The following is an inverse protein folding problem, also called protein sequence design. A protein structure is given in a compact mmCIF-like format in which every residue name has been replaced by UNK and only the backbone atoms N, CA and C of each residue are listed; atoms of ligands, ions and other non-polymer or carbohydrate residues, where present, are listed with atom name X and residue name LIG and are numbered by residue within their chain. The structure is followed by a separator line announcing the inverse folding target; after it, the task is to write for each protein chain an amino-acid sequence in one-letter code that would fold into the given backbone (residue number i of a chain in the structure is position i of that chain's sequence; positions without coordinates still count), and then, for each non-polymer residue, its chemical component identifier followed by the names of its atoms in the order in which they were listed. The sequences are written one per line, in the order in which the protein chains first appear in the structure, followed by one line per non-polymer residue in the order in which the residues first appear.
data_IF_693229679579
#
_entry.id   IF_693229679579
#
_cell.length_a   1.000
_cell.length_b   1.000
_cell.length_c   1.000
_cell.angle_alpha   90.00
_cell.angle_beta   90.00
_cell.angle_gamma   90.00
#
_symmetry.space_group_name_H-M   'P 1'
#
loop_
_entity.id
_entity.type
_entity.pdbx_description
1 polymer ?
#
# COMPACT_ATOMS: atom_id res chain seq x y z
N UNK A 1 -23.06 5.25 -0.42
CA UNK A 1 -22.23 4.18 -0.74
C UNK A 1 -22.68 3.67 -1.70
N UNK A 2 -22.67 3.56 -3.00
CA UNK A 2 -22.93 3.12 -4.55
C UNK A 2 -21.61 2.20 -4.31
N UNK A 3 -22.03 0.89 -4.03
CA UNK A 3 -20.58 -0.08 -4.27
C UNK A 3 -20.70 -0.06 -6.24
N UNK A 4 -19.57 -0.47 -6.89
CA UNK A 4 -19.83 -0.46 -8.32
C UNK A 4 -19.92 -1.67 -9.02
N UNK A 5 -21.02 -1.24 -9.00
CA UNK A 5 -22.45 -2.87 -9.76
C UNK A 5 -21.71 -2.63 -11.24
N UNK A 6 -20.95 -3.32 -12.29
CA UNK A 6 -20.86 -3.19 -13.55
C UNK A 6 -21.60 -4.12 -14.01
N UNK A 7 -22.43 -3.31 -15.26
CA UNK A 7 -23.33 -3.61 -15.90
C UNK A 7 -22.35 -4.90 -17.01
N UNK A 8 -22.88 -5.70 -16.69
CA UNK A 8 -22.33 -6.96 -17.81
C UNK A 8 -21.53 -8.65 -16.96
N UNK A 9 -21.42 -9.84 -16.93
CA UNK A 9 -21.45 -10.71 -16.25
C UNK A 9 -19.81 -10.69 -15.96
N UNK A 10 -19.26 -9.99 -14.46
CA UNK A 10 -18.41 -9.29 -14.35
C UNK A 10 -17.78 -10.43 -13.86
N UNK A 11 -16.09 -10.53 -13.98
CA UNK A 11 -14.99 -11.64 -14.34
C UNK A 11 -15.30 -12.52 -12.88
N UNK A 12 -15.51 -13.89 -12.44
CA UNK A 12 -16.20 -14.28 -11.53
C UNK A 12 -15.19 -14.44 -10.30
N UNK A 13 -13.51 -14.24 -10.59
CA UNK A 13 -12.67 -13.36 -9.95
C UNK A 13 -12.71 -12.71 -8.86
N UNK A 14 -12.74 -11.53 -9.96
CA UNK A 14 -12.76 -10.09 -9.00
C UNK A 14 -14.35 -10.03 -8.06
N UNK A 15 -15.49 -10.97 -8.91
CA UNK A 15 -16.41 -10.90 -7.41
C UNK A 15 -16.36 -11.50 -6.15
N UNK A 16 -15.64 -12.54 -6.10
CA UNK A 16 -15.13 -13.05 -5.03
C UNK A 16 -14.01 -12.71 -4.47
N UNK A 17 -13.51 -11.25 -4.42
CA UNK A 17 -12.44 -10.47 -3.71
C UNK A 17 -12.90 -10.17 -2.29
N UNK A 18 -12.36 -10.97 -1.47
CA UNK A 18 -13.06 -10.38 0.22
C UNK A 18 -12.88 -8.88 0.37
N UNK A 19 -13.91 -8.11 1.52
CA UNK A 19 -13.78 -6.95 1.56
C UNK A 19 -12.09 -6.64 2.54
N UNK A 20 -11.23 -5.62 1.83
CA UNK A 20 -9.89 -5.09 2.78
C UNK A 20 -10.29 -4.99 4.07
N UNK A 21 -10.19 -5.79 5.02
CA UNK A 21 -10.83 -5.88 6.71
C UNK A 21 -10.03 -4.62 7.54
N UNK A 22 -8.56 -4.69 6.98
CA UNK A 22 -7.92 -3.17 7.53
C UNK A 22 -8.41 -1.57 6.68
N UNK A 23 -9.16 -2.25 5.88
CA UNK A 23 -10.01 -0.12 5.41
C UNK A 23 -10.86 -0.37 6.46
N UNK A 24 -11.56 -0.93 6.86
CA UNK A 24 -12.86 -1.20 7.97
C UNK A 24 -11.97 -0.50 9.35
N UNK A 25 -10.68 -1.30 9.85
CA UNK A 25 -10.01 -0.94 10.86
C UNK A 25 -9.27 0.46 11.04
N UNK A 26 -8.90 1.35 9.78
CA UNK A 26 -8.48 1.96 9.90
C UNK A 26 -9.48 3.17 9.85
N UNK A 27 -10.50 3.42 8.91
CA UNK A 27 -11.87 4.17 9.11
C UNK A 27 -11.87 4.59 10.75
N UNK A 28 -12.32 3.20 11.58
CA UNK A 28 -12.51 3.40 12.95
C UNK A 28 -11.55 3.89 13.73
N UNK A 29 -10.31 3.56 13.16
CA UNK A 29 -9.04 4.39 14.09
C UNK A 29 -9.03 5.47 14.01
N UNK A 30 -9.45 6.08 12.81
CA UNK A 30 -9.18 7.75 12.21
C UNK A 30 -10.30 8.84 12.95
N UNK A 31 -11.35 7.82 13.28
CA UNK A 31 -12.86 8.25 13.38
C UNK A 31 -12.46 8.69 15.19
N UNK A 32 -11.88 7.54 15.94
CA UNK A 32 -11.44 7.28 17.32
C UNK A 32 -10.14 8.58 18.04
N UNK A 33 -9.38 8.96 16.99
CA UNK A 33 -8.38 9.71 17.00
C UNK A 33 -9.54 11.37 16.96
N UNK A 34 -9.97 10.94 15.88
CA UNK A 34 -10.77 12.67 15.88
C UNK A 34 -11.51 13.13 17.20
N UNK A 35 -11.81 11.84 17.71
CA UNK A 35 -12.51 12.38 19.17
C UNK A 35 -11.90 12.65 20.10
N UNK A 36 -10.23 12.43 19.81
CA UNK A 36 -9.58 13.07 20.79
C UNK A 36 -9.28 11.64 21.70
N UNK A 37 -9.33 10.28 21.37
CA UNK A 37 -8.42 8.81 22.14
C UNK A 37 -7.60 8.75 21.80
N UNK A 38 -6.74 8.48 22.64
CA UNK A 38 -5.29 7.76 22.32
C UNK A 38 -5.53 6.29 21.89
N UNK A 39 -4.95 6.55 20.67
CA UNK A 39 -4.99 4.98 20.04
C UNK A 39 -3.46 3.95 19.67
N UNK A 40 -3.78 3.24 20.49
CA UNK A 40 -2.38 2.26 19.93
C UNK A 40 -2.85 1.51 19.20
N UNK A 41 -1.99 1.54 17.60
CA UNK A 41 -2.13 0.55 16.89
C UNK A 41 -1.31 -0.31 16.56
N UNK A 42 -1.28 -1.64 17.08
CA UNK A 42 -0.43 -2.87 17.50
C UNK A 42 -1.32 -3.88 16.01
N UNK A 43 -1.50 -3.13 15.01
CA UNK A 43 -2.69 -4.56 14.22
C UNK A 43 -2.00 -4.35 12.32
N UNK A 44 -1.07 -3.40 11.85
CA UNK A 44 -0.33 -3.42 10.67
C UNK A 44 1.09 -3.53 11.40
N UNK A 45 1.94 -4.52 10.98
CA UNK A 45 3.02 -4.52 11.26
C UNK A 45 3.75 -3.76 10.41
N UNK A 46 3.87 -2.43 10.25
CA UNK A 46 4.25 -1.53 9.33
C UNK A 46 5.28 -1.02 10.52
N UNK A 47 6.19 -1.08 9.67
CA UNK A 47 7.95 -0.50 10.68
C UNK A 47 7.71 1.25 10.89
N UNK A 48 8.16 1.12 11.77
CA UNK A 48 8.33 2.57 12.36
C UNK A 48 9.38 3.37 12.05
N UNK A 49 10.12 2.78 12.07
CA UNK A 49 11.86 3.66 11.19
C UNK A 49 12.04 3.63 10.13
N UNK A 50 12.82 4.59 9.79
CA UNK A 50 13.22 5.08 7.93
C UNK A 50 14.22 3.86 7.69
N UNK A 51 13.41 3.92 6.72
CA UNK A 51 14.89 3.00 5.93
C UNK A 51 16.09 3.58 5.14
N UNK A 52 17.19 2.77 6.20
CA UNK A 52 18.61 3.00 6.75
C UNK A 52 19.25 3.96 5.58
N UNK A 53 19.57 4.90 5.91
CA UNK A 53 20.38 5.98 4.76
C UNK A 53 21.57 5.24 3.69
N UNK A 54 21.99 4.31 3.85
CA UNK A 54 22.84 3.79 2.70
C UNK A 54 21.60 3.32 1.78
N UNK A 55 20.79 2.96 2.01
CA UNK A 55 19.92 2.10 0.95
C UNK A 55 19.74 3.39 0.05
N UNK A 56 18.89 4.40 0.81
CA UNK A 56 17.97 5.39 0.46
C UNK A 56 19.19 6.18 -0.75
N UNK A 57 20.58 6.50 0.08
CA UNK A 57 21.53 6.58 -1.07
C UNK A 57 21.95 5.70 -2.51
N UNK A 58 22.07 4.44 -2.28
CA UNK A 58 21.90 3.47 -3.20
C UNK A 58 20.76 3.87 -4.34
N UNK A 59 19.84 4.14 -3.72
CA UNK A 59 17.99 4.37 -4.86
C UNK A 59 18.46 5.68 -5.59
N UNK A 60 19.33 6.77 -4.45
CA UNK A 60 19.31 8.12 -5.59
C UNK A 60 20.67 7.97 -6.13
N UNK A 61 22.03 7.19 -6.43
CA UNK A 61 23.12 6.88 -7.08
C UNK A 61 22.21 6.23 -8.19
N UNK A 62 21.05 5.06 -8.24
CA UNK A 62 20.55 4.20 -9.40
C UNK A 62 19.91 4.96 -9.95
N UNK A 63 18.94 6.14 -9.41
CA UNK A 63 18.22 6.71 -10.37
C UNK A 63 18.71 7.64 -11.22
N UNK A 64 19.87 7.73 -10.47
CA UNK A 64 20.47 9.33 -11.52
C UNK A 64 21.35 8.44 -13.10
N UNK A 65 21.40 6.99 -12.93
CA UNK A 65 21.95 6.69 -13.85
C UNK A 65 20.94 6.27 -14.69
N UNK A 66 21.05 6.80 -16.25
CA UNK A 66 20.10 7.19 -17.49
C UNK A 66 20.22 5.27 -17.93
N UNK A 67 21.24 4.59 -18.05
CA UNK A 67 21.00 3.34 -18.05
C UNK A 67 20.03 2.31 -17.29
N UNK A 68 19.65 2.62 -16.21
CA UNK A 68 18.86 2.15 -15.53
C UNK A 68 16.85 2.55 -15.69
N UNK A 69 17.15 3.68 -17.11
CA UNK A 69 15.83 3.89 -17.19
C UNK A 69 15.18 3.14 -18.34
N UNK A 70 15.43 2.10 -18.97
CA UNK A 70 15.23 1.25 -19.68
C UNK A 70 14.45 0.31 -19.34
N UNK A 71 14.19 -1.09 -20.24
CA UNK A 71 13.36 -2.46 -19.24
C UNK A 71 14.64 -2.89 -18.68
N UNK A 72 14.51 -3.40 -17.82
CA UNK A 72 15.27 -4.66 -17.03
C UNK A 72 14.98 -5.99 -18.08
N UNK A 73 15.89 -6.82 -17.58
CA UNK A 73 15.31 -8.27 -17.59
C UNK A 73 14.18 -9.05 -16.83
N UNK A 74 13.02 -9.41 -17.50
CA UNK A 74 12.37 -10.44 -17.44
C UNK A 74 11.97 -10.10 -15.70
N UNK A 75 12.99 -11.02 -14.93
CA UNK A 75 13.41 -11.19 -13.47
C UNK A 75 14.61 -10.27 -12.19
N UNK A 76 14.30 -9.20 -13.25
CA UNK A 76 15.15 -7.60 -12.75
C UNK A 76 16.21 -7.84 -13.47
N UNK A 77 17.76 -7.29 -12.79
CA UNK A 77 18.88 -7.49 -13.54
C UNK A 77 19.85 -8.78 -13.00
#
# INVERSE_FOLDING_TARGET
MDAFRPEGAGFQRMMRLPPYVFNIVNQLKIEARQRGEDIIDLGMGNPDLPTPKHIVHKLIEAVKNPRNHRYSASKGI
#
